data_IF_100072676438
#
_entry.id   IF_100072676438
#
_cell.length_a   1.000
_cell.length_b   1.000
_cell.length_c   1.000
_cell.angle_alpha   90.00
_cell.angle_beta   90.00
_cell.angle_gamma   90.00
#
_symmetry.space_group_name_H-M   'P 1'
#
loop_
_entity.id
_entity.type
_entity.pdbx_description
1 polymer ?
#
# COMPACT_ATOMS: atom_id res chain seq x y z
N UNK A 1 16.12 10.70 19.39
CA UNK A 1 16.79 10.96 18.81
C UNK A 1 16.03 12.57 18.00
N UNK A 2 16.63 13.49 18.39
CA UNK A 2 16.07 15.24 18.07
C UNK A 2 15.61 15.44 16.39
N UNK A 3 14.45 15.93 16.30
CA UNK A 3 13.95 16.15 15.33
C UNK A 3 14.70 17.47 14.87
N UNK A 4 15.09 18.14 15.47
CA UNK A 4 15.62 19.88 14.65
C UNK A 4 16.96 19.42 14.50
N UNK A 5 17.69 18.48 15.16
CA UNK A 5 19.24 17.98 14.90
C UNK A 5 19.26 17.09 14.03
N UNK A 6 18.51 15.91 14.00
CA UNK A 6 19.08 14.70 12.94
C UNK A 6 18.08 14.23 12.29
N UNK A 7 17.04 15.23 11.93
CA UNK A 7 15.99 14.93 10.92
C UNK A 7 16.30 13.93 10.09
N UNK A 8 17.12 13.57 9.14
CA UNK A 8 17.47 12.65 8.17
C UNK A 8 17.50 11.70 8.63
N UNK A 9 18.35 11.36 10.01
CA UNK A 9 18.47 9.82 10.19
C UNK A 9 17.12 9.29 11.36
N UNK A 10 16.36 10.20 11.67
CA UNK A 10 14.74 10.26 12.45
C UNK A 10 13.74 9.81 11.02
N UNK A 11 13.96 10.56 9.99
CA UNK A 11 13.40 10.33 8.37
C UNK A 11 13.54 8.66 8.31
N UNK A 12 15.05 8.34 7.88
CA UNK A 12 15.33 7.15 7.86
C UNK A 12 14.93 6.03 8.36
N UNK A 13 15.15 6.10 10.08
CA UNK A 13 14.50 5.41 10.68
C UNK A 13 12.78 5.14 11.01
N UNK A 14 12.45 6.02 10.37
CA UNK A 14 10.75 5.89 10.59
C UNK A 14 10.40 5.27 8.56
N UNK A 15 10.88 5.69 8.08
CA UNK A 15 10.60 5.27 6.81
C UNK A 15 11.44 3.53 7.05
N UNK A 16 12.38 3.27 7.54
CA UNK A 16 12.69 1.69 7.63
C UNK A 16 12.09 0.85 8.48
N UNK A 17 11.83 1.98 9.94
CA UNK A 17 10.77 1.19 10.80
C UNK A 17 8.92 0.76 9.82
N UNK A 18 8.78 1.75 9.40
CA UNK A 18 7.50 1.83 8.89
C UNK A 18 7.38 0.75 7.42
N UNK A 19 8.53 0.31 6.95
CA UNK A 19 8.34 0.01 5.65
C UNK A 19 8.74 -1.80 6.23
N UNK A 20 9.39 -2.06 7.25
CA UNK A 20 9.72 -3.19 7.64
C UNK A 20 8.21 -4.05 8.27
N UNK A 21 7.93 -3.12 9.32
CA UNK A 21 6.53 -3.12 9.80
C UNK A 21 5.14 -3.76 8.65
N UNK A 22 5.69 -2.59 7.76
CA UNK A 22 4.65 -2.76 6.51
C UNK A 22 4.93 -4.75 5.41
N UNK A 23 6.62 -4.27 5.46
CA UNK A 23 6.62 -5.91 4.94
C UNK A 23 6.33 -6.99 5.81
N UNK A 24 6.47 -7.05 6.86
CA UNK A 24 5.82 -8.18 7.62
C UNK A 24 4.78 -8.36 8.08
N UNK A 25 3.88 -7.49 7.55
CA UNK A 25 2.71 -7.55 7.74
C UNK A 25 2.20 -8.24 6.23
N UNK A 26 2.60 -7.27 5.46
CA UNK A 26 2.54 -8.01 3.93
C UNK A 26 2.85 -9.72 3.89
N UNK A 27 4.32 -10.26 4.48
CA UNK A 27 3.99 -11.92 4.58
C UNK A 27 3.01 -12.51 5.13
N UNK A 28 1.88 -11.74 5.66
CA UNK A 28 0.97 -13.03 6.42
C UNK A 28 -0.04 -12.43 5.21
N UNK A 29 -0.43 -11.36 5.44
CA UNK A 29 -2.01 -10.92 4.88
C UNK A 29 -2.13 -10.45 3.19
N UNK A 30 -0.34 -10.70 2.18
CA UNK A 30 -0.53 -10.44 1.40
C UNK A 30 -1.40 -11.33 0.01
N UNK A 31 -1.17 -12.35 0.33
CA UNK A 31 -2.42 -13.75 -0.27
C UNK A 31 -4.00 -13.19 -0.03
N UNK A 32 -4.15 -12.90 0.77
CA UNK A 32 -5.32 -12.15 1.36
C UNK A 32 -5.87 -10.65 0.51
N UNK A 33 -4.83 -9.55 0.06
CA UNK A 33 -4.75 -8.96 -0.59
C UNK A 33 -4.86 -9.09 -2.07
N UNK A 34 -4.11 -10.21 -2.69
CA UNK A 34 -4.00 -10.77 -3.91
C UNK A 34 -5.41 -11.32 -4.42
N UNK A 35 -5.89 -12.24 -3.33
CA UNK A 35 -7.17 -13.01 -3.66
C UNK A 35 -8.34 -12.29 -3.90
N UNK A 36 -7.96 -10.81 -3.08
CA UNK A 36 -9.27 -9.87 -2.71
C UNK A 36 -8.95 -9.11 -4.66
N UNK A 37 -8.16 -8.71 -4.93
CA UNK A 37 -7.76 -7.68 -6.09
C UNK A 37 -8.23 -9.02 -7.20
N UNK A 38 -7.69 -10.20 -7.45
CA UNK A 38 -8.16 -11.08 -8.49
C UNK A 38 -9.90 -11.42 -8.34
N UNK A 39 -10.36 -11.64 -7.33
CA UNK A 39 -12.08 -11.60 -7.45
C UNK A 39 -12.33 -9.89 -8.09
N UNK A 40 -11.72 -8.64 -7.60
CA UNK A 40 -12.62 -7.61 -7.61
C UNK A 40 -12.35 -7.34 -9.49
N UNK A 41 -11.44 -8.20 -9.77
CA UNK A 41 -10.87 -8.08 -11.43
C UNK A 41 -11.87 -8.90 -12.11
N UNK A 42 -12.32 -10.19 -11.14
CA UNK A 42 -13.23 -10.79 -12.11
C UNK A 42 -14.90 -10.43 -12.37
N UNK A 43 -14.78 -10.61 -13.48
CA UNK A 43 -16.45 -9.58 -13.86
C UNK A 43 -17.84 -10.60 -14.54
N UNK A 44 -16.74 -12.09 -14.29
CA UNK A 44 -17.96 -13.21 -14.32
C UNK A 44 -19.33 -12.67 -14.00
N UNK A 45 -20.66 -12.65 -14.80
CA UNK A 45 -21.69 -12.79 -13.97
C UNK A 45 -22.92 -13.48 -13.57
N UNK A 46 -22.04 -14.94 -14.32
CA UNK A 46 -22.60 -16.70 -13.33
C UNK A 46 -21.20 -17.71 -12.97
N UNK A 47 -21.65 -18.69 -12.28
CA UNK A 47 -20.88 -19.83 -12.34
C UNK A 47 -19.98 -20.15 -12.75
N UNK A 48 -20.19 -20.17 -14.20
CA UNK A 48 -19.14 -20.68 -15.41
C UNK A 48 -18.17 -20.01 -16.15
N UNK A 49 -18.95 -18.33 -16.14
CA UNK A 49 -18.14 -17.22 -16.63
C UNK A 49 -17.19 -16.60 -15.07
N UNK A 50 -17.29 -17.10 -14.16
CA UNK A 50 -16.40 -16.66 -12.76
C UNK A 50 -15.15 -17.18 -13.28
N UNK A 51 -13.99 -16.95 -12.64
CA UNK A 51 -12.84 -17.43 -12.73
C UNK A 51 -12.50 -17.98 -11.24
N UNK A 52 -13.12 -17.44 -10.75
CA UNK A 52 -12.93 -18.03 -9.11
C UNK A 52 -14.45 -17.97 -8.45
N UNK A 53 -14.43 -19.19 -7.18
CA UNK A 53 -15.95 -19.38 -6.86
C UNK A 53 -15.89 -18.56 -5.58
N UNK A 54 -14.75 -18.09 -5.35
CA UNK A 54 -14.71 -17.43 -3.73
C UNK A 54 -13.21 -17.16 -3.53
N UNK A 55 -12.47 -16.46 -2.26
CA UNK A 55 -11.69 -16.42 -1.92
C UNK A 55 -11.03 -17.78 -1.58
N UNK A 56 -10.93 -18.81 -1.47
CA UNK A 56 -10.56 -19.65 -0.65
C UNK A 56 -10.13 -20.26 -2.32
N UNK A 57 -10.95 -20.36 -3.28
CA UNK A 57 -10.63 -21.10 -4.46
C UNK A 57 -9.90 -20.06 -5.55
N UNK A 58 -9.84 -19.33 -5.03
CA UNK A 58 -8.73 -18.11 -5.69
C UNK A 58 -6.94 -18.93 -5.07
N UNK A 59 -7.28 -19.00 -3.69
CA UNK A 59 -6.15 -19.08 -2.95
C UNK A 59 -5.47 -20.19 -3.29
N UNK A 60 -6.48 -21.48 -3.36
CA UNK A 60 -6.09 -22.97 -3.88
C UNK A 60 -5.42 -23.24 -4.86
N UNK A 61 -6.53 -22.97 -6.04
CA UNK A 61 -6.65 -22.82 -7.80
C UNK A 61 -5.12 -22.05 -7.96
N UNK A 62 -4.30 -20.55 -7.52
CA UNK A 62 -3.54 -20.37 -7.54
C UNK A 62 -2.02 -20.88 -7.25
N UNK A 63 -2.66 -21.13 -5.70
CA UNK A 63 -1.23 -21.98 -5.53
C UNK A 63 -1.12 -23.67 -6.17
N UNK A 64 -2.19 -24.01 -6.81
CA UNK A 64 -1.65 -25.48 -7.49
C UNK A 64 -1.01 -24.80 -8.87
N UNK A 65 -1.44 -23.73 -9.48
CA UNK A 65 -1.06 -23.61 -10.33
C UNK A 65 0.55 -23.24 -10.68
N UNK A 66 1.00 -21.68 -9.76
CA UNK A 66 2.37 -20.97 -9.50
C UNK A 66 2.89 -21.30 -8.38
N UNK A 67 2.48 -21.78 -7.68
CA UNK A 67 2.81 -22.04 -6.01
C UNK A 67 2.50 -20.82 -5.17
N UNK A 68 3.67 -20.38 -3.91
CA UNK A 68 3.90 -19.82 -3.17
C UNK A 68 4.54 -17.74 -3.95
N UNK A 69 5.16 -18.32 -5.20
CA UNK A 69 5.37 -17.60 -5.80
C UNK A 69 4.76 -16.58 -7.13
N UNK A 70 3.70 -17.47 -7.19
CA UNK A 70 2.13 -16.68 -7.47
C UNK A 70 1.19 -15.92 -6.95
N UNK A 71 1.07 -16.51 -5.31
CA UNK A 71 0.48 -15.40 -4.78
C UNK A 71 1.10 -14.07 -3.93
N UNK A 72 2.80 -13.68 -3.89
CA UNK A 72 3.70 -13.17 -3.17
C UNK A 72 3.95 -12.05 -4.84
N UNK A 73 3.29 -12.79 -5.56
CA UNK A 73 3.99 -11.79 -7.47
C UNK A 73 3.40 -10.20 -7.27
N UNK A 74 4.19 -9.46 -6.86
CA UNK A 74 4.35 -7.90 -6.63
C UNK A 74 4.97 -7.47 -5.50
N UNK A 75 4.82 -8.58 -4.48
CA UNK A 75 5.81 -7.79 -2.75
C UNK A 75 6.21 -6.74 -2.92
N UNK A 76 7.49 -7.25 -3.81
CA UNK A 76 8.62 -6.10 -3.25
C UNK A 76 8.20 -4.71 -4.41
N UNK A 77 7.71 -4.45 -5.03
CA UNK A 77 7.08 -2.98 -5.25
C UNK A 77 6.16 -2.89 -4.43
N UNK A 78 5.06 -3.25 -4.14
CA UNK A 78 4.53 -2.88 -3.18
C UNK A 78 4.98 -2.46 -1.47
N UNK A 79 6.27 -3.17 -1.04
CA UNK A 79 7.30 -2.40 0.19
C UNK A 79 7.53 -1.05 -0.29
N UNK A 80 7.90 -0.70 -2.05
CA UNK A 80 8.75 0.16 -2.10
C UNK A 80 7.61 0.92 -2.28
N UNK A 81 6.32 0.44 -2.84
CA UNK A 81 5.26 1.69 -2.59
C UNK A 81 4.64 2.18 -1.21
N UNK A 82 5.03 1.38 -0.19
CA UNK A 82 4.40 1.42 1.15
C UNK A 82 5.82 2.78 1.64
N UNK A 83 7.42 2.82 1.36
CA UNK A 83 7.94 3.35 1.84
C UNK A 83 7.43 4.98 0.89
N UNK A 84 7.54 5.00 -0.22
CA UNK A 84 7.43 6.44 -0.78
C UNK A 84 5.61 6.68 -0.57
N UNK A 85 5.09 6.18 -0.13
CA UNK A 85 3.74 6.93 0.60
C UNK A 85 4.09 7.38 1.65
N UNK A 86 4.93 6.86 2.32
CA UNK A 86 5.07 7.27 4.05
C UNK A 86 6.20 8.38 3.94
N UNK A 87 7.12 8.33 2.81
CA UNK A 87 8.02 9.89 2.32
C UNK A 87 7.57 10.71 2.41
N UNK A 88 6.25 10.81 1.36
CA UNK A 88 5.76 11.92 0.84
C UNK A 88 4.27 12.19 1.99
N UNK A 89 3.86 11.20 2.60
CA UNK A 89 3.12 11.87 3.66
C UNK A 89 3.88 12.70 5.14
N UNK A 90 4.72 12.29 5.58
CA UNK A 90 5.80 12.77 6.33
C UNK A 90 6.14 14.24 5.59
N UNK A 91 6.39 13.71 4.68
CA UNK A 91 7.62 15.06 3.88
C UNK A 91 6.77 16.17 3.23
N UNK A 92 4.97 16.08 3.43
CA UNK A 92 4.40 16.94 3.10
C UNK A 92 3.54 17.49 4.40
N UNK A 93 3.21 16.32 5.36
CA UNK A 93 2.66 16.79 6.90
C UNK A 93 3.53 17.50 7.19
N UNK A 94 4.97 17.77 7.47
CA UNK A 94 5.86 18.07 8.02
C UNK A 94 6.13 19.90 7.38
N UNK A 95 5.90 19.54 6.20
CA UNK A 95 5.59 21.47 5.50
C UNK A 95 4.98 22.04 5.88
N UNK A 96 3.55 21.14 5.97
CA UNK A 96 1.97 22.03 5.95
C UNK A 96 1.86 22.82 7.58
N UNK A 97 2.90 21.55 8.49
CA UNK A 97 2.65 21.98 9.94
C UNK A 97 4.02 23.06 10.16
N UNK A 98 4.86 23.36 9.33
CA UNK A 98 5.53 24.20 9.25
C UNK A 98 4.90 25.90 9.00
N UNK A 99 3.99 25.78 7.70
CA UNK A 99 3.13 26.59 7.73
C UNK A 99 1.94 27.16 8.40
N UNK A 100 1.45 26.47 9.25
CA UNK A 100 0.32 26.70 9.68
C UNK A 100 0.49 27.12 11.35
N UNK A 101 -0.30 28.34 11.47
CA UNK A 101 -0.58 28.60 12.95
C UNK A 101 -0.73 27.07 14.26
N UNK A 102 -0.07 27.47 15.05
CA UNK A 102 -0.34 26.36 15.95
C UNK A 102 -1.58 25.82 16.43
N UNK A 103 -2.59 26.57 16.11
CA UNK A 103 -4.12 26.86 17.09
C UNK A 103 -5.40 26.78 15.54
N UNK A 104 -5.04 25.84 14.65
CA UNK A 104 -5.81 25.18 13.96
C UNK A 104 -7.28 24.47 14.27
N UNK A 105 -8.51 25.03 13.56
CA UNK A 105 -10.05 24.45 14.17
C UNK A 105 -9.67 22.98 13.43
N UNK A 106 -10.52 22.29 14.34
CA UNK A 106 -11.12 20.77 13.88
C UNK A 106 -11.17 20.19 11.90
N UNK A 107 -11.64 21.86 11.47
CA UNK A 107 -12.56 21.48 9.89
C UNK A 107 -10.55 21.28 9.40
N UNK A 108 -10.27 22.90 9.54
CA UNK A 108 -9.05 22.99 9.15
C UNK A 108 -7.83 21.52 8.93
N UNK A 109 -7.96 20.92 10.08
CA UNK A 109 -6.53 20.04 10.62
C UNK A 109 -7.11 18.92 9.83
N UNK A 110 -8.80 18.69 9.74
CA UNK A 110 -9.25 17.35 8.83
C UNK A 110 -8.86 17.61 7.68
N UNK A 111 -9.18 18.83 6.81
CA UNK A 111 -9.14 18.82 5.71
C UNK A 111 -7.88 18.89 5.04
N UNK A 112 -6.50 19.45 5.49
CA UNK A 112 -4.76 18.95 5.37
C UNK A 112 -5.03 17.90 5.66
N UNK A 113 -5.64 17.24 6.57
CA UNK A 113 -4.65 15.62 6.54
C UNK A 113 -5.48 14.75 5.58
N UNK A 114 -6.58 15.40 4.63
CA UNK A 114 -7.06 14.66 3.39
C UNK A 114 -6.19 14.92 2.26
N UNK A 115 -5.92 16.31 2.16
CA UNK A 115 -4.94 16.35 1.30
C UNK A 115 -3.65 16.11 1.34
N UNK A 116 -3.15 15.70 2.56
CA UNK A 116 -1.98 15.12 2.38
C UNK A 116 -1.68 13.75 2.07
N UNK A 117 -2.79 13.17 2.46
CA UNK A 117 -3.20 11.78 2.17
C UNK A 117 -3.29 11.67 0.74
N UNK A 118 -4.38 12.52 0.38
CA UNK A 118 -4.71 12.53 -1.24
C UNK A 118 -3.35 12.56 -2.60
N UNK A 119 -2.95 14.08 -2.05
CA UNK A 119 -1.27 14.05 -2.55
C UNK A 119 -0.44 12.99 -2.48
N UNK A 120 -0.04 12.23 -1.06
CA UNK A 120 1.09 10.78 -0.60
C UNK A 120 0.48 9.77 -1.93
N UNK A 121 -1.09 9.55 -1.73
CA UNK A 121 -1.62 8.34 -2.28
C UNK A 121 -1.21 8.48 -3.74
N UNK A 122 -1.32 9.66 -4.66
CA UNK A 122 -1.26 9.96 -6.57
C UNK A 122 0.67 9.70 -6.30
N UNK A 123 1.33 10.19 -5.50
CA UNK A 123 2.77 9.99 -5.91
C UNK A 123 3.11 8.53 -5.94
N UNK A 124 2.25 7.72 -4.80
CA UNK A 124 2.61 6.15 -4.71
C UNK A 124 2.00 5.37 -5.95
N UNK A 125 0.60 6.06 -6.49
CA UNK A 125 0.09 5.69 -7.33
C UNK A 125 0.64 4.89 -8.37
N UNK A 126 1.64 5.12 -8.60
CA UNK A 126 2.45 4.39 -10.17
C UNK A 126 2.62 2.81 -9.16
N UNK A 127 3.64 2.95 -8.16
CA UNK A 127 3.51 1.59 -7.77
C UNK A 127 2.71 0.69 -7.82
N UNK A 128 1.11 1.08 -6.73
CA UNK A 128 0.11 0.32 -6.80
C UNK A 128 -0.57 0.14 -8.38
N UNK A 129 -0.26 0.76 -8.93
CA UNK A 129 -0.94 0.08 -10.60
C UNK A 129 0.20 -0.83 -10.94
N UNK A 130 1.38 -1.15 -10.90
CA UNK A 130 2.35 -2.47 -10.97
C UNK A 130 2.40 -3.00 -10.42
N UNK A 131 2.00 -2.83 -9.04
CA UNK A 131 1.38 -4.43 -8.15
C UNK A 131 0.33 -4.96 -8.72
N UNK A 132 -0.65 -4.34 -9.26
CA UNK A 132 -1.75 -4.74 -9.04
C UNK A 132 -1.97 -5.48 -10.33
N UNK A 133 -1.09 -5.05 -11.66
CA UNK A 133 -0.59 -5.39 -12.76
C UNK A 133 0.41 -6.73 -12.68
N UNK A 134 1.02 -6.61 -11.69
CA UNK A 134 1.47 -8.15 -11.45
C UNK A 134 0.66 -9.03 -11.30
N UNK A 135 -0.06 -8.94 -9.80
CA UNK A 135 -0.85 -9.45 -9.13
C UNK A 135 -2.10 -10.34 -10.24
N UNK A 136 -1.79 -9.63 -11.54
CA UNK A 136 -3.09 -9.99 -12.94
C UNK A 136 -1.92 -10.91 -13.57
N UNK A 137 -1.25 -10.83 -13.39
CA UNK A 137 -0.05 -12.32 -14.08
C UNK A 137 0.12 -13.33 -13.33
N UNK A 138 -0.38 -13.85 -12.35
CA UNK A 138 -0.70 -15.02 -11.79
C UNK A 138 -1.46 -16.01 -11.91
N UNK A 139 -1.56 -17.16 -12.42
CA UNK A 139 -2.90 -17.84 -12.59
C UNK A 139 -2.69 -18.53 -13.76
#
# INVERSE_FOLDING_TARGET
VDKKTQFWRFFAGNLASGGAAGATSLCFVYPLDFARTRLAADIGKGPEQREFKGLADCLTKIFKADGLGGLYRGFGVSVQGIIIYRAAFFGLYDTAKGMLPSNIGLVASWAIAQTVTTVSGIISYPFDTVRRRMMMQSG
#
